data_IF_170538669002
#
_entry.id   IF_170538669002
#
_cell.length_a   1.000
_cell.length_b   1.000
_cell.length_c   1.000
_cell.angle_alpha   90.00
_cell.angle_beta   90.00
_cell.angle_gamma   90.00
#
_symmetry.space_group_name_H-M   'P 1'
#
loop_
_entity.id
_entity.type
_entity.pdbx_description
1 polymer ?
#
# COMPACT_ATOMS: atom_id res chain seq x y z
N UNK A 1 49.72 11.35 -18.75
CA UNK A 1 49.68 9.45 -18.27
C UNK A 1 49.16 9.04 -17.01
N UNK A 2 47.49 8.41 -16.88
CA UNK A 2 47.05 7.53 -16.06
C UNK A 2 47.41 7.73 -14.43
N UNK A 3 46.18 8.17 -13.77
CA UNK A 3 45.00 6.93 -13.79
C UNK A 3 45.06 5.86 -12.78
N UNK A 4 43.95 6.56 -11.80
CA UNK A 4 43.80 5.33 -10.24
C UNK A 4 42.44 4.87 -10.31
N UNK A 5 42.13 4.43 -11.12
CA UNK A 5 40.69 3.68 -10.43
C UNK A 5 40.59 2.43 -9.40
N UNK A 6 40.16 2.63 -8.53
CA UNK A 6 39.96 1.94 -7.41
C UNK A 6 38.90 0.98 -7.50
N UNK A 7 38.93 -0.07 -7.92
CA UNK A 7 38.15 -1.06 -8.23
C UNK A 7 37.00 -1.39 -7.27
N UNK A 8 35.91 -1.70 -6.69
CA UNK A 8 34.80 -2.57 -6.08
C UNK A 8 34.96 -3.69 -6.65
N UNK A 9 35.59 -5.13 -5.65
CA UNK A 9 35.38 -5.98 -5.78
C UNK A 9 33.53 -6.39 -5.68
N UNK A 10 33.11 -7.64 -6.06
CA UNK A 10 31.82 -8.01 -5.92
C UNK A 10 31.72 -8.35 -4.57
N UNK A 11 30.43 -7.81 -4.06
CA UNK A 11 29.98 -8.62 -2.85
C UNK A 11 29.86 -10.03 -2.39
N UNK A 12 29.98 -11.05 -1.48
CA UNK A 12 29.30 -12.69 -1.66
C UNK A 12 27.96 -12.26 -1.66
N UNK A 13 28.19 -13.58 -3.00
CA UNK A 13 26.49 -13.58 -2.89
C UNK A 13 26.26 -14.83 -2.08
N UNK A 14 25.11 -14.77 -1.09
CA UNK A 14 24.44 -16.09 -0.45
C UNK A 14 24.03 -17.35 -1.17
N UNK A 15 24.02 -18.20 -0.89
CA UNK A 15 23.71 -19.92 -1.35
C UNK A 15 22.47 -19.21 -2.00
N UNK A 16 21.58 -18.89 -2.01
CA UNK A 16 20.17 -18.60 -3.01
C UNK A 16 20.70 -17.47 -3.91
N UNK A 17 21.37 -16.95 -4.10
CA UNK A 17 21.70 -15.70 -4.80
C UNK A 17 20.98 -14.08 -4.49
N UNK A 18 20.54 -14.18 -3.08
CA UNK A 18 19.63 -13.65 -2.57
C UNK A 18 20.52 -12.46 -1.60
N UNK A 19 20.79 -10.99 -1.78
CA UNK A 19 22.08 -9.74 -1.09
C UNK A 19 21.79 -10.12 0.30
N UNK A 20 22.90 -10.31 0.89
CA UNK A 20 22.53 -10.30 2.29
C UNK A 20 22.77 -8.93 2.62
N UNK A 21 21.83 -7.97 3.15
CA UNK A 21 21.56 -6.90 3.62
C UNK A 21 21.99 -6.16 4.85
N UNK A 22 23.12 -5.25 5.36
CA UNK A 22 23.15 -4.47 6.62
C UNK A 22 22.12 -4.70 7.73
N UNK A 23 22.69 -5.07 8.81
CA UNK A 23 21.77 -4.95 10.00
C UNK A 23 21.24 -3.52 10.48
N UNK A 24 20.20 -3.51 11.00
CA UNK A 24 19.51 -3.04 11.79
C UNK A 24 18.40 -2.40 10.90
N UNK A 25 16.95 -2.63 10.80
CA UNK A 25 15.84 -2.74 9.84
C UNK A 25 14.96 -1.60 9.99
N UNK A 26 15.05 -0.74 9.17
CA UNK A 26 13.88 -0.06 8.74
C UNK A 26 12.77 -1.02 9.10
N UNK A 27 11.57 -0.12 10.06
CA UNK A 27 10.03 -1.33 9.69
C UNK A 27 9.11 -0.94 8.63
N UNK A 28 8.89 -2.30 8.23
CA UNK A 28 7.80 -2.44 7.04
C UNK A 28 6.15 -2.51 8.08
N UNK A 29 5.36 -1.60 7.71
CA UNK A 29 3.86 -1.76 7.90
C UNK A 29 3.14 -2.29 6.32
N UNK A 30 2.16 -2.83 7.00
CA UNK A 30 1.00 -3.63 5.97
C UNK A 30 0.00 -2.18 5.75
N UNK A 31 -0.29 -2.55 4.31
CA UNK A 31 -1.25 -1.84 3.73
C UNK A 31 -2.16 -2.72 3.18
N UNK A 32 -3.34 -2.64 3.64
CA UNK A 32 -4.33 -3.95 3.20
C UNK A 32 -5.98 -3.71 2.08
N UNK A 33 -5.43 -3.80 1.14
CA UNK A 33 -6.54 -3.58 0.23
C UNK A 33 -7.85 -5.07 0.35
N UNK A 34 -8.63 -4.42 1.14
CA UNK A 34 -9.35 -5.55 2.05
C UNK A 34 -10.62 -5.67 0.73
N UNK A 35 -10.77 -6.27 -0.28
CA UNK A 35 -11.85 -6.32 -0.92
C UNK A 35 -12.96 -7.47 -0.78
N UNK A 36 -12.59 -7.98 0.59
CA UNK A 36 -13.94 -9.36 0.71
C UNK A 36 -15.02 -8.74 2.06
N UNK A 37 -16.30 -8.74 1.61
CA UNK A 37 -17.20 -7.93 2.52
C UNK A 37 -17.06 -8.87 4.15
N UNK A 38 -17.59 -8.11 5.20
CA UNK A 38 -17.75 -8.35 6.37
C UNK A 38 -17.97 -9.49 6.63
N UNK A 39 -19.13 -9.86 6.10
CA UNK A 39 -20.68 -11.08 6.39
C UNK A 39 -19.37 -12.42 5.56
N UNK A 40 -18.49 -12.01 4.61
CA UNK A 40 -18.31 -13.28 4.29
C UNK A 40 -16.92 -13.91 4.48
N UNK A 41 -16.24 -12.92 5.24
CA UNK A 41 -14.81 -13.13 5.92
C UNK A 41 -14.75 -12.61 7.39
N UNK A 42 -15.49 -12.95 8.19
CA UNK A 42 -15.77 -12.39 9.47
C UNK A 42 -13.99 -12.30 10.22
N UNK A 43 -13.55 -13.10 10.34
CA UNK A 43 -12.15 -13.64 11.21
C UNK A 43 -11.07 -12.89 9.96
N UNK A 44 -11.16 -12.53 8.85
CA UNK A 44 -10.34 -12.05 8.25
C UNK A 44 -10.24 -10.38 9.00
N UNK A 45 -11.62 -10.02 8.99
CA UNK A 45 -11.97 -7.90 9.78
C UNK A 45 -11.38 -7.79 11.08
N UNK A 46 -11.98 -9.06 11.76
CA UNK A 46 -11.21 -9.38 13.56
C UNK A 46 -9.77 -9.55 13.40
N UNK A 47 -9.13 -9.68 12.35
CA UNK A 47 -7.49 -9.78 12.92
C UNK A 47 -7.00 -8.56 12.09
N UNK A 48 -7.36 -8.19 11.25
CA UNK A 48 -7.43 -5.85 11.12
C UNK A 48 -7.67 -5.42 12.05
N UNK A 49 -8.65 -5.56 12.85
CA UNK A 49 -8.98 -4.99 14.21
C UNK A 49 -8.12 -5.41 15.40
N UNK A 50 -7.30 -6.48 15.33
CA UNK A 50 -6.50 -6.29 16.40
C UNK A 50 -5.67 -4.96 16.87
N UNK A 51 -5.46 -4.55 18.54
CA UNK A 51 -4.38 -3.60 18.70
C UNK A 51 -3.76 -3.69 18.66
N UNK A 52 -2.60 -2.57 17.95
CA UNK A 52 -1.41 -2.79 17.61
C UNK A 52 -0.49 -3.82 16.53
N UNK A 53 -1.99 -4.37 15.78
CA UNK A 53 -1.08 -4.67 14.57
C UNK A 53 -0.27 -3.20 13.90
N UNK A 54 0.97 -3.98 12.99
CA UNK A 54 1.51 -3.22 12.41
C UNK A 54 0.80 -2.46 10.75
N UNK A 55 -0.26 -2.32 10.98
CA UNK A 55 -0.85 -1.92 10.19
C UNK A 55 -1.02 -0.16 9.75
N UNK A 56 -0.52 0.12 8.06
CA UNK A 56 -0.20 1.74 8.13
C UNK A 56 -1.78 2.12 7.63
N UNK A 57 -2.43 1.20 7.07
CA UNK A 57 -3.70 1.38 6.59
C UNK A 57 -4.69 0.05 5.87
N UNK A 58 -5.87 0.45 5.87
CA UNK A 58 -7.04 -0.85 5.27
C UNK A 58 -7.98 0.06 4.43
N UNK A 59 -7.89 -1.04 2.98
CA UNK A 59 -9.09 0.01 2.67
C UNK A 59 -10.15 -0.50 2.37
N UNK A 60 -11.86 -0.23 2.39
CA UNK A 60 -12.61 0.01 2.28
C UNK A 60 -13.75 0.08 0.74
N UNK A 61 -13.63 -1.25 0.14
CA UNK A 61 -14.01 -1.05 -1.12
C UNK A 61 -15.38 -2.01 -0.79
N UNK A 62 -16.65 -1.20 -0.83
CA UNK A 62 -17.92 -1.89 -0.67
C UNK A 62 -18.37 -2.67 -2.06
N UNK A 63 -18.58 -1.78 -3.00
CA UNK A 63 -18.87 -1.69 -4.90
C UNK A 63 -18.16 -1.37 -5.29
N UNK A 64 -17.11 -1.23 -5.39
CA UNK A 64 -15.90 -0.50 -6.70
C UNK A 64 -16.21 0.81 -5.86
N UNK A 65 -15.86 1.12 -4.47
CA UNK A 65 -16.82 2.45 -4.29
C UNK A 65 -17.68 2.54 -2.85
N UNK A 66 -18.59 3.41 -2.34
CA UNK A 66 -19.08 2.94 -1.36
C UNK A 66 -19.99 2.56 -1.36
N UNK A 67 -20.83 1.91 -2.41
CA UNK A 67 -21.89 1.59 -2.52
C UNK A 67 -23.42 2.23 -3.03
N UNK A 68 -24.21 2.40 -3.38
CA UNK A 68 -25.57 3.08 -3.32
C UNK A 68 -26.57 3.16 -2.47
N UNK A 69 -26.38 2.58 -1.15
CA UNK A 69 -26.81 2.43 0.04
C UNK A 69 -25.55 2.16 1.31
N UNK A 70 -25.90 3.02 2.38
CA UNK A 70 -25.13 2.52 3.53
C UNK A 70 -25.51 1.08 3.84
N UNK A 71 -24.16 0.09 4.34
CA UNK A 71 -24.35 -1.72 4.35
C UNK A 71 -23.87 -1.07 6.13
N UNK A 72 -24.52 -1.85 6.42
CA UNK A 72 -24.24 -2.04 7.95
C UNK A 72 -23.02 -2.77 8.97
N UNK A 73 -23.01 -3.86 7.87
CA UNK A 73 -21.40 -4.67 8.30
C UNK A 73 -20.49 -3.81 8.17
N UNK A 74 -20.32 -3.12 6.99
CA UNK A 74 -19.24 -2.88 6.73
C UNK A 74 -19.11 -1.18 7.63
N UNK A 75 -20.06 -0.43 8.53
CA UNK A 75 -20.28 0.78 9.77
C UNK A 75 -19.51 0.08 11.06
N UNK A 76 -20.02 -1.00 10.89
CA UNK A 76 -19.48 -1.96 12.41
C UNK A 76 -18.25 -2.52 12.21
N UNK A 77 -17.84 -3.00 11.11
CA UNK A 77 -16.27 -3.41 10.86
C UNK A 77 -15.16 -1.87 10.81
N UNK A 78 -15.85 -0.54 10.04
CA UNK A 78 -14.93 0.34 10.31
C UNK A 78 -14.77 1.01 11.77
N UNK A 79 -15.86 0.76 12.90
CA UNK A 79 -15.51 0.93 14.20
C UNK A 79 -15.15 0.21 14.66
N UNK A 80 -14.59 -1.07 14.54
CA UNK A 80 -14.02 -1.78 15.31
C UNK A 80 -12.43 -1.17 14.81
N UNK A 81 -12.28 -1.40 13.59
CA UNK A 81 -11.00 -1.17 13.10
C UNK A 81 -10.04 0.37 13.42
N UNK A 82 -10.72 1.61 13.80
CA UNK A 82 -10.90 2.70 14.27
C UNK A 82 -10.77 2.56 15.71
N UNK A 83 -11.16 1.47 16.39
CA UNK A 83 -11.13 1.86 18.04
C UNK A 83 -9.55 0.94 18.44
N UNK A 84 -9.25 0.41 17.10
CA UNK A 84 -8.07 -0.55 17.06
C UNK A 84 -6.85 0.46 17.40
N UNK A 85 -6.99 1.43 16.37
CA UNK A 85 -6.18 2.48 15.95
C UNK A 85 -5.89 2.71 14.47
N UNK A 86 -6.46 1.86 13.57
CA UNK A 86 -6.19 1.42 12.07
C UNK A 86 -6.97 2.92 11.36
N UNK A 87 -6.22 3.37 10.40
CA UNK A 87 -6.17 3.99 9.29
C UNK A 87 -7.55 3.49 8.65
N UNK A 88 -8.50 3.78 8.43
CA UNK A 88 -9.48 3.28 7.11
C UNK A 88 -9.65 4.21 5.88
N UNK A 89 -8.93 3.57 4.62
CA UNK A 89 -9.00 4.37 3.59
C UNK A 89 -10.29 3.87 2.55
N UNK A 90 -11.08 4.64 2.44
CA UNK A 90 -12.63 4.93 0.70
C UNK A 90 -11.80 4.41 -0.19
N UNK A 91 -12.06 3.52 -1.14
CA UNK A 91 -11.86 3.26 -1.94
C UNK A 91 -12.69 3.77 -3.36
N UNK A 92 -11.85 4.63 -4.29
CA UNK A 92 -11.88 5.47 -5.00
C UNK A 92 -11.48 5.30 -6.64
N UNK A 93 -12.05 4.58 -7.51
CA UNK A 93 -12.01 4.21 -8.78
C UNK A 93 -11.68 5.63 -9.60
N UNK A 94 -10.85 6.17 -10.29
CA UNK A 94 -10.37 7.22 -10.82
C UNK A 94 -10.34 7.04 -12.09
N UNK A 95 -10.57 6.10 -12.84
CA UNK A 95 -10.72 5.58 -14.52
C UNK A 95 -9.42 5.77 -15.49
N UNK A 96 -8.31 5.71 -14.66
CA UNK A 96 -7.34 6.35 -15.80
C UNK A 96 -7.23 7.82 -15.53
N UNK A 97 -7.70 8.69 -14.92
CA UNK A 97 -7.81 10.17 -14.72
C UNK A 97 -9.07 10.32 -16.19
N UNK A 98 -9.72 9.63 -16.15
CA UNK A 98 -10.84 9.75 -16.88
C UNK A 98 -12.15 10.01 -16.45
N UNK A 99 -12.76 9.35 -15.04
CA UNK A 99 -13.63 9.68 -14.63
C UNK A 99 -13.99 11.06 -13.90
N UNK A 100 -15.47 11.10 -13.89
CA UNK A 100 -15.41 13.24 -13.46
C UNK A 100 -14.78 13.16 -12.06
N UNK A 101 -14.90 14.43 -11.93
CA UNK A 101 -14.04 14.84 -10.43
C UNK A 101 -15.47 14.48 -9.74
N UNK A 102 -16.89 15.14 -10.21
CA UNK A 102 -18.18 15.39 -9.31
C UNK A 102 -18.36 14.15 -9.03
N UNK A 103 -18.21 12.87 -9.40
CA UNK A 103 -18.83 11.66 -9.65
C UNK A 103 -17.83 11.00 -8.12
N UNK A 104 -16.46 11.33 -8.57
CA UNK A 104 -15.41 10.83 -7.63
C UNK A 104 -15.33 11.78 -5.93
N UNK A 105 -15.31 12.91 -6.26
CA UNK A 105 -16.12 13.67 -5.16
C UNK A 105 -17.52 13.23 -4.16
N UNK A 106 -18.29 12.94 -5.25
CA UNK A 106 -19.85 12.49 -4.51
C UNK A 106 -19.00 11.10 -3.81
N UNK A 107 -18.37 10.09 -4.35
CA UNK A 107 -18.39 8.62 -3.62
C UNK A 107 -17.77 8.94 -2.45
N UNK A 108 -16.71 10.35 -2.42
CA UNK A 108 -15.39 10.19 -1.38
C UNK A 108 -16.92 11.10 -0.41
N UNK A 109 -17.71 11.89 -0.95
CA UNK A 109 -18.43 12.53 0.43
C UNK A 109 -19.39 11.15 0.89
N UNK A 110 -20.01 10.22 0.49
CA UNK A 110 -20.83 9.23 0.85
C UNK A 110 -19.48 7.93 2.03
N UNK A 111 -18.55 8.17 1.20
CA UNK A 111 -17.55 7.47 2.11
C UNK A 111 -17.28 7.75 3.50
N UNK A 112 -16.87 9.47 3.58
CA UNK A 112 -16.63 9.92 4.90
C UNK A 112 -18.33 10.01 5.48
N UNK A 113 -19.84 10.14 5.06
CA UNK A 113 -20.68 10.29 5.83
C UNK A 113 -21.15 9.08 6.40
N UNK A 114 -20.92 8.29 5.20
CA UNK A 114 -21.43 6.94 5.63
C UNK A 114 -20.84 5.84 6.78
N UNK A 115 -19.65 5.90 6.61
CA UNK A 115 -18.32 5.09 6.74
C UNK A 115 -17.13 5.66 7.87
N UNK A 116 -17.36 6.84 7.82
CA UNK A 116 -16.05 7.82 8.59
C UNK A 116 -15.08 7.28 7.65
N UNK A 117 -14.44 7.30 6.69
CA UNK A 117 -13.04 6.95 6.80
C UNK A 117 -12.11 7.78 6.52
N UNK A 118 -11.15 7.82 7.00
CA UNK A 118 -10.05 8.88 7.78
C UNK A 118 -9.49 9.35 6.33
N UNK A 119 -9.61 8.64 4.98
CA UNK A 119 -8.86 9.04 3.98
C UNK A 119 -8.94 8.20 2.60
N UNK A 120 -8.21 8.34 1.42
CA UNK A 120 -8.71 7.65 0.58
C UNK A 120 -7.93 6.68 -0.05
N UNK A 121 -8.37 6.07 -0.65
CA UNK A 121 -7.35 4.47 -1.45
C UNK A 121 -7.55 4.99 -3.09
N UNK A 122 -6.74 5.65 -3.72
CA UNK A 122 -7.56 6.18 -5.68
C UNK A 122 -6.63 4.66 -5.88
N UNK A 123 -7.61 4.39 -6.61
CA UNK A 123 -7.33 2.96 -7.97
C UNK A 123 -7.14 3.86 -9.48
N UNK A 124 -6.50 2.50 -10.21
CA UNK A 124 -6.64 2.79 -11.40
C UNK A 124 -5.88 4.07 -11.98
N UNK A 125 -5.36 4.85 -11.26
CA UNK A 125 -4.14 5.89 -11.45
C UNK A 125 -3.06 5.46 -12.51
N UNK A 126 -3.11 6.35 -13.26
CA UNK A 126 -2.30 6.78 -14.34
C UNK A 126 -0.96 6.83 -14.17
N UNK A 127 0.10 6.27 -14.37
CA UNK A 127 1.61 6.79 -13.89
C UNK A 127 2.15 7.80 -14.72
N UNK A 128 1.98 7.58 -15.73
CA UNK A 128 2.60 8.93 -16.87
C UNK A 128 2.22 10.55 -16.39
N UNK A 129 3.52 11.60 -16.56
CA UNK A 129 2.78 12.79 -16.41
C UNK A 129 1.79 13.75 -16.57
N UNK A 130 0.72 13.48 -18.11
CA UNK A 130 0.00 14.01 -18.71
C UNK A 130 -1.38 14.06 -17.94
N UNK A 131 -1.34 13.62 -16.70
CA UNK A 131 -2.74 13.56 -15.80
C UNK A 131 -1.96 14.07 -14.10
N UNK A 132 -0.93 14.54 -14.26
CA UNK A 132 -0.35 15.05 -13.04
C UNK A 132 -1.30 16.26 -12.19
N UNK A 133 -1.73 17.06 -12.84
CA UNK A 133 -2.26 18.03 -12.77
C UNK A 133 -3.95 17.90 -12.62
N UNK A 134 -4.27 16.99 -13.08
CA UNK A 134 -5.51 16.04 -12.68
C UNK A 134 -5.69 15.75 -11.37
N UNK A 135 -4.67 14.56 -10.84
CA UNK A 135 -4.39 14.36 -9.65
C UNK A 135 -3.88 15.20 -8.61
N UNK A 136 -3.16 16.28 -8.73
CA UNK A 136 -3.31 17.57 -8.15
C UNK A 136 -4.78 17.97 -7.84
N UNK A 137 -5.60 18.32 -8.71
CA UNK A 137 -6.92 19.09 -8.33
C UNK A 137 -7.65 17.67 -7.62
N UNK A 138 -7.66 16.64 -7.82
CA UNK A 138 -8.51 15.64 -7.25
C UNK A 138 -8.03 15.69 -5.30
N UNK A 139 -6.62 15.47 -5.36
CA UNK A 139 -6.59 15.03 -4.09
C UNK A 139 -6.86 17.01 -3.30
N UNK A 140 -6.05 17.91 -3.71
CA UNK A 140 -7.03 19.10 -3.18
C UNK A 140 -8.26 19.23 -2.86
N UNK A 141 -9.12 18.41 -3.77
CA UNK A 141 -10.53 18.45 -3.60
C UNK A 141 -11.07 17.35 -2.09
N UNK A 142 -10.50 16.26 -2.24
CA UNK A 142 -10.59 15.58 -1.40
C UNK A 142 -10.03 15.88 0.11
N UNK A 143 -8.62 16.89 -0.14
CA UNK A 143 -8.15 17.21 1.30
C UNK A 143 -9.38 17.81 1.66
N UNK A 144 -9.81 19.18 1.06
CA UNK A 144 -11.23 20.24 1.25
C UNK A 144 -12.26 19.39 2.04
N UNK A 145 -12.33 18.24 1.48
CA UNK A 145 -13.73 17.58 2.16
C UNK A 145 -13.09 16.99 3.46
N UNK A 146 -12.19 16.95 3.93
CA UNK A 146 -11.10 16.96 5.06
C UNK A 146 -10.44 14.72 5.05
N UNK A 147 -10.36 14.84 3.54
CA UNK A 147 -8.77 13.60 4.05
C UNK A 147 -7.95 13.73 4.50
N UNK A 148 -7.35 12.78 5.50
CA UNK A 148 -6.07 13.17 6.46
C UNK A 148 -5.13 12.23 5.52
N UNK A 149 -5.65 11.09 4.93
CA UNK A 149 -4.93 10.43 4.22
C UNK A 149 -5.22 9.96 2.75
N UNK A 150 -4.30 10.12 1.62
CA UNK A 150 -4.16 9.73 0.35
C UNK A 150 -3.28 8.90 -0.36
N UNK A 151 -3.55 7.94 -0.24
CA UNK A 151 -2.61 6.58 -1.21
C UNK A 151 -3.26 6.53 -2.72
N UNK A 152 -2.37 6.87 -3.76
CA UNK A 152 -2.56 6.68 -4.88
C UNK A 152 -1.86 5.07 -5.34
N UNK A 153 -2.69 4.25 -6.48
CA UNK A 153 -2.70 2.99 -7.09
C UNK A 153 -2.73 3.49 -8.44
N UNK A 154 -1.27 3.69 -8.67
CA UNK A 154 -0.96 3.31 -10.11
C UNK A 154 -0.12 1.95 -10.88
N UNK A 155 0.04 0.55 -9.28
CA UNK A 155 0.73 -0.21 -9.23
C UNK A 155 1.84 -0.54 -9.80
N UNK A 156 2.80 0.45 -10.62
CA UNK A 156 4.08 0.88 -11.37
C UNK A 156 4.84 1.92 -10.63
N UNK A 157 6.11 2.41 -10.82
CA UNK A 157 6.48 3.68 -10.39
C UNK A 157 6.28 4.55 -11.79
N UNK A 158 5.52 5.56 -11.09
CA UNK A 158 4.75 6.64 -12.18
C UNK A 158 5.77 8.06 -11.78
N UNK A 159 5.63 8.50 -12.70
CA UNK A 159 6.30 10.10 -12.81
C UNK A 159 7.03 10.73 -11.45
N UNK A 160 8.01 10.96 -10.65
CA UNK A 160 7.88 11.29 -9.78
C UNK A 160 7.22 12.19 -8.88
N UNK A 161 6.58 13.01 -9.81
CA UNK A 161 5.59 14.31 -9.46
C UNK A 161 4.41 13.66 -8.70
N UNK A 162 4.53 12.56 -8.61
CA UNK A 162 3.07 11.81 -7.99
C UNK A 162 3.06 11.72 -6.58
N UNK A 163 4.45 11.70 -6.19
CA UNK A 163 4.47 12.07 -4.90
C UNK A 163 4.53 13.53 -4.31
N UNK A 164 4.19 14.08 -5.15
CA UNK A 164 4.06 15.36 -4.70
C UNK A 164 2.42 15.56 -4.25
N UNK A 165 1.59 14.61 -4.69
CA UNK A 165 -0.10 14.55 -4.77
C UNK A 165 -0.86 13.83 -3.70
N UNK A 166 -0.04 12.72 -2.92
CA UNK A 166 -0.64 11.96 -2.02
C UNK A 166 0.48 11.85 -0.57
N UNK A 167 0.19 11.28 0.15
CA UNK A 167 0.80 10.68 1.27
C UNK A 167 1.89 9.07 1.12
N UNK A 168 1.31 8.65 0.29
CA UNK A 168 1.98 6.99 -0.22
C UNK A 168 1.62 6.65 -2.07
N UNK A 169 2.07 6.66 -2.29
CA UNK A 169 2.20 5.77 -3.72
C UNK A 169 2.26 4.74 -3.49
N UNK A 170 1.16 3.29 -4.32
CA UNK A 170 1.79 1.94 -4.76
C UNK A 170 2.91 1.88 -5.91
N UNK A 171 3.50 1.81 -5.80
CA UNK A 171 4.93 1.59 -6.72
C UNK A 171 5.02 0.05 -7.64
N UNK A 172 4.21 -0.79 -7.14
CA UNK A 172 4.12 -2.11 -7.45
C UNK A 172 2.97 -2.71 -7.01
N UNK A 173 2.44 -2.95 -8.00
CA UNK A 173 0.95 -4.44 -8.20
C UNK A 173 1.27 -5.31 -8.59
N UNK A 174 1.45 -6.27 -8.29
CA UNK A 174 1.69 -7.66 -9.61
C UNK A 174 1.87 -8.79 -9.31
N UNK A 175 1.77 -10.06 -9.62
CA UNK A 175 2.76 -11.32 -9.19
C UNK A 175 3.91 -11.55 -8.59
N UNK A 176 4.46 -12.36 -7.99
CA UNK A 176 5.69 -12.38 -7.51
C UNK A 176 6.30 -12.83 -8.48
N UNK A 177 6.25 -13.58 -9.60
CA UNK A 177 7.25 -13.88 -10.78
C UNK A 177 7.60 -12.90 -11.75
N UNK A 178 7.02 -11.68 -11.04
CA UNK A 178 7.05 -10.29 -12.25
C UNK A 178 8.00 -9.51 -10.91
N UNK A 179 7.53 -9.59 -9.72
CA UNK A 179 8.40 -8.79 -8.51
C UNK A 179 10.14 -8.90 -8.47
N UNK A 180 10.40 -10.52 -8.77
CA UNK A 180 11.34 -10.90 -8.48
C UNK A 180 12.56 -10.05 -9.70
N UNK A 181 12.19 -9.37 -10.53
CA UNK A 181 13.02 -8.67 -11.89
C UNK A 181 12.29 -7.21 -11.51
N UNK A 182 11.61 -6.63 -11.11
CA UNK A 182 11.20 -5.03 -10.45
C UNK A 182 12.66 -4.53 -10.51
N UNK A 183 13.27 -3.73 -11.28
CA UNK A 183 14.03 -2.35 -11.15
C UNK A 183 13.58 -0.72 -10.22
N UNK A 184 14.14 -0.89 -9.09
CA UNK A 184 13.29 0.64 -8.66
C UNK A 184 14.38 1.65 -9.57
N UNK A 185 13.74 2.47 -10.15
CA UNK A 185 14.16 3.81 -10.59
C UNK A 185 15.47 4.62 -9.57
N UNK A 186 16.32 4.95 -9.88
CA UNK A 186 17.12 5.76 -8.75
C UNK A 186 16.42 6.93 -8.08
N UNK A 187 15.69 7.50 -8.64
CA UNK A 187 14.89 8.32 -8.20
C UNK A 187 13.99 7.87 -6.78
N UNK A 188 13.89 6.92 -6.49
CA UNK A 188 12.97 6.08 -5.38
C UNK A 188 13.84 6.28 -4.42
N UNK A 189 15.35 5.91 -4.09
CA UNK A 189 16.33 6.27 -3.27
C UNK A 189 16.52 7.48 -2.68
N UNK A 190 15.93 8.71 -3.21
CA UNK A 190 16.14 10.12 -2.81
C UNK A 190 14.74 10.50 -2.01
N UNK A 191 14.29 9.48 -1.93
CA UNK A 191 12.44 9.52 -0.78
C UNK A 191 12.85 8.42 0.22
N UNK A 192 11.52 9.19 1.26
CA UNK A 192 11.83 8.09 2.54
C UNK A 192 11.00 7.07 2.01
N UNK A 193 11.18 5.31 2.52
CA UNK A 193 10.87 4.47 1.94
C UNK A 193 9.01 4.45 2.37
N UNK A 194 8.38 4.99 3.70
CA UNK A 194 7.21 5.20 3.92
C UNK A 194 6.18 6.04 3.11
N UNK A 195 6.80 6.70 1.78
CA UNK A 195 6.34 6.95 0.42
C UNK A 195 5.51 6.05 -0.40
N UNK A 196 6.02 5.02 0.04
CA UNK A 196 5.86 3.80 -1.23
C UNK A 196 5.33 2.10 -0.47
N UNK A 197 4.66 2.02 -1.46
CA UNK A 197 3.86 0.64 -0.90
C UNK A 197 3.90 0.10 -2.32
N UNK A 198 4.21 -1.58 -1.55
CA UNK A 198 3.96 -2.48 -2.77
C UNK A 198 3.32 -3.85 -2.71
N UNK A 199 2.38 -3.96 -3.32
CA UNK A 199 1.39 -4.97 -3.12
C UNK A 199 1.74 -6.20 -3.92
N UNK A 200 2.18 -7.47 -3.58
CA UNK A 200 2.78 -8.33 -4.06
C UNK A 200 2.09 -9.66 -4.00
N UNK A 201 1.40 -10.73 -4.64
CA UNK A 201 0.63 -11.73 -5.21
C UNK A 201 1.68 -12.56 -5.49
N UNK A 202 0.34 -13.98 -5.06
CA UNK A 202 0.87 -15.23 -5.97
C UNK A 202 2.63 -15.65 -5.24
N UNK A 203 2.60 -14.96 -3.58
CA UNK A 203 3.39 -15.81 -3.34
C UNK A 203 3.52 -17.16 -2.21
N UNK A 204 3.95 -17.62 -2.62
CA UNK A 204 4.06 -18.89 -1.35
C UNK A 204 4.83 -18.75 -0.31
N UNK A 205 4.48 -19.35 1.16
CA UNK A 205 4.69 -19.06 1.87
C UNK A 205 6.42 -19.42 2.12
N UNK A 206 6.86 -20.13 2.10
CA UNK A 206 8.31 -20.50 1.85
C UNK A 206 9.18 -19.21 1.13
N UNK A 207 8.09 -17.87 0.73
CA UNK A 207 9.06 -16.88 -0.04
C UNK A 207 9.17 -15.35 1.03
N UNK A 208 7.80 -15.31 1.92
CA UNK A 208 7.32 -14.67 2.96
C UNK A 208 8.35 -13.85 3.21
N UNK A 209 9.54 -13.99 4.12
CA UNK A 209 9.88 -13.09 4.68
C UNK A 209 11.11 -12.96 3.85
N UNK A 210 11.38 -13.57 3.02
CA UNK A 210 12.23 -12.96 1.44
C UNK A 210 11.50 -11.48 0.83
N UNK A 211 10.38 -11.87 0.70
CA UNK A 211 9.12 -10.88 -0.39
C UNK A 211 9.56 -9.81 0.40
N UNK A 212 8.94 -9.82 1.83
CA UNK A 212 9.27 -8.30 2.71
C UNK A 212 10.27 -7.94 2.86
N UNK A 213 11.57 -8.75 2.58
CA UNK A 213 13.09 -8.24 2.43
C UNK A 213 13.05 -7.42 0.85
N UNK A 214 12.27 -8.08 0.34
CA UNK A 214 12.92 -7.46 -1.31
C UNK A 214 11.71 -6.08 -1.09
N UNK A 215 10.38 -5.86 -0.76
CA UNK A 215 9.61 -4.70 -0.32
C UNK A 215 11.04 -3.54 -0.02
N UNK A 216 12.14 -3.96 1.34
CA UNK A 216 12.57 -3.19 2.03
C UNK A 216 13.72 -2.99 0.83
N UNK A 217 14.38 -3.69 0.15
CA UNK A 217 15.37 -2.97 -0.66
C UNK A 217 14.58 -2.39 -1.77
N UNK A 218 13.75 -2.49 -2.74
CA UNK A 218 13.29 -2.05 -3.52
C UNK A 218 12.50 -0.78 -3.06
N UNK A 219 12.66 -0.15 -1.79
CA UNK A 219 12.43 1.07 -1.03
C UNK A 219 11.16 1.35 -0.44
N UNK A 220 10.03 0.29 -0.54
CA UNK A 220 8.99 0.41 0.20
C UNK A 220 9.07 -0.04 1.38
N UNK A 221 7.95 1.09 2.84
CA UNK A 221 8.07 1.13 3.87
C UNK A 221 7.06 0.09 4.01
N UNK A 222 5.53 0.36 3.47
CA UNK A 222 4.20 -0.42 3.16
C UNK A 222 4.38 -1.51 2.34
N UNK A 223 3.55 -2.79 2.53
CA UNK A 223 3.65 -3.72 1.41
C UNK A 223 2.63 -4.81 2.51
N UNK A 224 2.26 -5.45 1.32
CA UNK A 224 1.35 -6.29 1.24
C UNK A 224 1.79 -7.68 0.80
N UNK A 225 2.09 -8.74 1.16
CA UNK A 225 2.58 -10.34 0.47
C UNK A 225 1.48 -11.51 0.58
N UNK A 226 1.25 -11.70 -0.59
CA UNK A 226 -0.49 -12.81 -0.08
C UNK A 226 -0.01 -14.18 -1.18
N UNK A 227 -0.48 -14.65 -0.51
CA UNK A 227 -0.12 -16.34 -1.18
C UNK A 227 -1.69 -16.32 -2.27
N UNK A 228 -2.62 -15.69 -2.50
CA UNK A 228 -3.74 -15.55 -3.21
C UNK A 228 -3.04 -14.91 -4.81
N UNK A 229 -3.85 -15.34 -5.72
CA UNK A 229 -3.79 -15.02 -7.17
C UNK A 229 -4.90 -15.37 -7.63
N UNK A 230 -4.69 -14.69 -8.92
CA UNK A 230 -5.68 -14.39 -10.06
C UNK A 230 -6.19 -13.56 -10.05
N UNK A 231 -7.25 -12.74 -10.36
CA UNK A 231 -8.08 -11.74 -11.03
C UNK A 231 -7.99 -10.74 -9.80
N UNK A 232 -8.77 -11.16 -8.53
CA UNK A 232 -8.47 -10.18 -7.92
C UNK A 232 -7.66 -11.36 -6.17
N UNK A 233 -6.59 -10.77 -6.03
CA UNK A 233 -5.78 -11.63 -5.26
C UNK A 233 -6.16 -11.24 -3.93
N UNK A 234 -6.98 -9.96 -4.12
CA UNK A 234 -7.66 -9.20 -2.48
C UNK A 234 -9.02 -9.52 -1.72
N UNK A 235 -9.23 -10.50 -2.43
CA UNK A 235 -10.60 -10.57 -1.91
C UNK A 235 -10.66 -12.10 -0.41
N UNK A 236 -9.80 -11.19 0.66
CA UNK A 236 -9.16 -12.25 1.85
C UNK A 236 -7.61 -11.86 2.10
N UNK A 237 -7.69 -12.29 3.27
CA UNK A 237 -6.09 -11.89 4.15
C UNK A 237 -5.11 -13.28 3.25
N UNK A 238 -4.08 -12.88 3.60
CA UNK A 238 -2.88 -14.28 3.19
C UNK A 238 -3.40 -15.32 3.75
N UNK A 239 -2.90 -16.45 3.46
CA UNK A 239 -3.21 -17.76 4.35
C UNK A 239 -2.24 -17.80 5.19
N UNK A 240 -1.46 -16.90 5.42
CA UNK A 240 -0.37 -16.49 6.40
C UNK A 240 -0.29 -15.39 7.18
N UNK A 241 -1.50 -14.83 7.33
CA UNK A 241 -1.39 -13.19 7.64
C UNK A 241 -0.66 -13.20 9.55
N UNK A 242 -1.00 -14.14 10.06
CA UNK A 242 -0.10 -14.30 11.45
C UNK A 242 1.42 -14.22 11.40
N UNK A 243 1.84 -14.89 10.69
CA UNK A 243 3.58 -14.84 10.47
C UNK A 243 3.64 -13.78 9.78
N UNK A 244 3.15 -12.97 8.08
CA UNK A 244 3.91 -11.70 8.38
C UNK A 244 3.37 -10.95 9.15
N UNK A 245 2.24 -10.72 10.09
CA UNK A 245 1.97 -9.69 10.68
C UNK A 245 3.11 -9.59 12.08
N UNK A 246 3.77 -10.50 12.39
CA UNK A 246 4.96 -10.99 13.41
C UNK A 246 6.15 -10.55 12.82
N UNK A 247 6.25 -10.67 11.27
CA UNK A 247 7.40 -10.25 10.61
C UNK A 247 7.72 -9.15 10.49
N UNK A 248 6.60 -8.71 10.86
CA UNK A 248 6.48 -6.80 9.72
C UNK A 248 6.35 -6.36 11.62
N UNK A 249 5.73 -6.95 12.86
CA UNK A 249 5.94 -6.31 14.23
C UNK A 249 7.25 -5.96 14.60
N UNK A 250 8.35 -7.20 13.87
CA UNK A 250 9.55 -7.37 14.69
C UNK A 250 10.48 -6.56 14.02
N UNK A 251 9.82 -5.71 12.96
CA UNK A 251 11.02 -4.88 12.52
C UNK A 251 10.80 -3.68 13.05
N UNK A 252 12.06 -3.05 13.60
CA UNK A 252 12.26 -1.78 14.49
C UNK A 252 12.31 -0.30 13.51
N UNK A 253 10.59 -0.05 13.81
CA UNK A 253 9.96 1.34 12.78
C UNK A 253 10.85 2.77 13.28
N UNK A 254 11.06 3.47 12.52
CA UNK A 254 12.25 4.76 12.59
C UNK A 254 11.01 5.19 12.88
N UNK A 255 11.76 5.86 14.19
CA UNK A 255 11.22 6.77 15.37
C UNK A 255 10.22 8.58 14.88
N UNK A 256 9.00 8.49 14.73
CA UNK A 256 8.88 9.63 14.64
C UNK A 256 9.51 11.17 15.01
N UNK A 257 10.19 11.72 14.05
CA UNK A 257 11.02 12.74 14.99
C UNK A 257 10.19 13.34 15.41
N UNK A 258 9.92 13.64 16.66
CA UNK A 258 9.04 14.44 17.66
C UNK A 258 9.29 16.27 17.12
N UNK A 259 8.97 17.04 16.75
CA UNK A 259 8.88 18.28 16.90
C UNK A 259 10.06 19.22 15.71
#
# INVERSE_FOLDING_TARGET
>A
MQGVTAGGGPRPEGPDGLPEAPGDRPGVAAGVPAYVHPLLAPDDWDRLARPGAPLDWVVLNVADGPGTRVDRAYVETVAALRAAGVTVLGYLDTGYGTRPSEELISDAARHLSWYRVDGFFLDQVSSGPERLNRYRGSAGALRALGARELVLNPGVHPHPGYLQVADQVVTFEGPWSAYRWLQAPDWVADHPPERFCHLVYGVPHRYLDAALRMCQWHGAGTALVTDRAGTNPWEGLPGYWDAEERLLAAAPRPREHAI
#
